data_IF_470967861121
#
_entry.id   IF_470967861121
#
_cell.length_a   1.000
_cell.length_b   1.000
_cell.length_c   1.000
_cell.angle_alpha   90.00
_cell.angle_beta   90.00
_cell.angle_gamma   90.00
#
_symmetry.space_group_name_H-M   'P 1'
#
loop_
_entity.id
_entity.type
_entity.pdbx_description
1 polymer ?
#
# COMPACT_ATOMS: atom_id res chain seq x y z
N UNK A 1 20.10 -4.04 -5.96
CA UNK A 1 19.43 -3.77 -5.30
C UNK A 1 18.90 -3.75 -5.25
N UNK A 2 18.60 -3.53 -4.90
CA UNK A 2 17.53 -2.97 -4.70
C UNK A 2 16.10 -2.27 -4.62
N UNK A 3 15.96 -2.18 -5.73
CA UNK A 3 14.86 -1.14 -6.47
C UNK A 3 13.78 -1.40 -5.40
N UNK A 4 13.70 -2.78 -5.04
CA UNK A 4 11.97 -3.09 -4.33
C UNK A 4 12.56 -2.55 -3.25
N UNK A 5 13.44 -2.34 -2.55
CA UNK A 5 13.06 -1.57 -1.41
C UNK A 5 12.65 0.19 -1.35
N UNK A 6 12.34 0.40 -2.85
CA UNK A 6 11.21 1.02 -2.38
C UNK A 6 9.79 1.42 -2.02
N UNK A 7 9.69 -0.07 -2.31
CA UNK A 7 7.98 -0.39 -1.89
C UNK A 7 8.23 -0.75 -0.55
N UNK A 8 7.20 -0.87 0.36
CA UNK A 8 7.01 -0.88 1.55
C UNK A 8 5.27 -1.09 1.80
N UNK A 9 5.56 -2.52 2.80
CA UNK A 9 4.40 -2.95 2.78
C UNK A 9 3.35 -2.48 3.91
N UNK A 10 1.98 -2.30 3.29
CA UNK A 10 0.95 -1.46 4.45
C UNK A 10 0.15 -1.99 4.86
N UNK A 11 -0.35 -2.86 6.01
CA UNK A 11 -1.86 -3.28 6.15
C UNK A 11 -2.69 -2.20 6.96
N UNK A 12 -3.70 -2.64 6.76
CA UNK A 12 -4.91 -1.62 7.15
C UNK A 12 -6.54 -2.84 7.15
N UNK A 13 -7.33 -2.21 7.70
CA UNK A 13 -8.68 -2.89 7.57
C UNK A 13 -8.94 -3.13 6.64
N UNK A 14 -8.65 -2.17 5.47
CA UNK A 14 -9.27 -2.08 4.21
C UNK A 14 -7.93 -2.15 3.05
N UNK A 15 -8.07 -2.21 1.96
CA UNK A 15 -7.44 -1.52 0.87
C UNK A 15 -7.22 0.14 1.04
N UNK A 16 -8.07 0.94 1.35
CA UNK A 16 -8.55 1.66 1.48
C UNK A 16 -7.58 3.05 2.88
N UNK A 17 -7.82 1.67 4.06
CA UNK A 17 -6.96 2.16 4.98
C UNK A 17 -5.25 1.95 4.68
N UNK A 18 -5.02 0.63 4.40
CA UNK A 18 -3.66 0.73 4.00
C UNK A 18 -3.17 1.62 2.84
N UNK A 19 -3.44 2.16 1.82
CA UNK A 19 -3.12 2.98 1.45
C UNK A 19 -3.70 4.62 2.16
N UNK A 20 -4.32 4.97 2.83
CA UNK A 20 -3.95 6.05 3.44
C UNK A 20 -2.77 6.22 4.27
N UNK A 21 -2.63 4.68 4.94
CA UNK A 21 -0.96 4.56 5.57
C UNK A 21 -0.09 5.05 4.83
N UNK A 22 0.15 4.52 3.57
CA UNK A 22 0.99 4.62 2.69
C UNK A 22 1.23 5.70 2.34
N UNK A 23 -0.18 6.59 2.56
CA UNK A 23 0.03 8.10 1.52
C UNK A 23 0.46 8.85 2.44
N UNK A 24 0.38 8.80 4.01
CA UNK A 24 0.95 9.56 5.08
C UNK A 24 2.18 9.21 5.56
N UNK A 25 2.65 7.70 5.90
CA UNK A 25 3.74 7.46 5.37
C UNK A 25 5.04 7.93 4.18
N UNK A 26 4.49 8.46 3.40
CA UNK A 26 4.80 8.88 2.25
C UNK A 26 4.98 10.26 2.25
N UNK A 27 3.88 10.89 2.51
CA UNK A 27 3.52 12.56 2.48
C UNK A 27 3.20 12.74 1.05
N UNK A 28 2.45 11.72 0.16
CA UNK A 28 2.43 12.13 -0.93
C UNK A 28 0.74 11.80 -0.84
N UNK A 29 0.06 12.38 -2.10
CA UNK A 29 -1.23 12.02 -2.38
C UNK A 29 -1.53 10.97 -2.97
N UNK A 30 -2.66 10.07 -2.79
CA UNK A 30 -3.03 9.01 -3.73
C UNK A 30 -2.28 8.86 -5.24
N UNK A 31 -2.35 10.19 -5.86
CA UNK A 31 -1.88 10.08 -7.20
C UNK A 31 -0.68 10.02 -7.59
N UNK A 32 0.18 10.35 -6.70
CA UNK A 32 1.65 9.91 -6.36
C UNK A 32 1.94 8.93 -5.42
N UNK A 33 1.27 8.29 -5.43
CA UNK A 33 1.52 6.86 -4.78
C UNK A 33 1.54 5.47 -6.08
N UNK A 34 2.40 4.94 -5.97
CA UNK A 34 2.43 3.92 -6.91
C UNK A 34 2.60 2.55 -5.95
N UNK A 35 1.23 1.33 -5.69
CA UNK A 35 0.92 0.46 -5.02
C UNK A 35 0.20 -0.68 -5.62
N UNK A 36 0.82 -1.87 -4.90
CA UNK A 36 -0.04 -3.13 -5.73
C UNK A 36 -0.97 -3.58 -4.29
N UNK A 37 -1.82 -4.59 -4.58
CA UNK A 37 -2.64 -5.32 -3.56
C UNK A 37 -2.38 -6.41 -3.65
N UNK A 38 -1.54 -7.02 -2.31
CA UNK A 38 -1.35 -8.47 -1.59
C UNK A 38 -2.75 -8.76 -1.93
N UNK A 39 -3.51 -8.93 -0.72
CA UNK A 39 -4.72 -8.89 -0.21
C UNK A 39 -5.51 -8.01 0.17
N UNK A 40 -6.45 -8.15 -0.83
CA UNK A 40 -7.56 -6.92 -0.68
C UNK A 40 -8.48 -7.06 0.93
N UNK A 41 -7.84 -7.90 1.34
CA UNK A 41 -8.53 -7.78 3.06
C UNK A 41 -10.49 -8.59 2.71
N UNK A 42 -10.55 -8.85 3.71
CA UNK A 42 -12.00 -9.34 3.78
C UNK A 42 -12.33 -8.84 5.22
N UNK A 43 -13.75 -8.59 5.21
CA UNK A 43 -14.21 -8.29 6.00
C UNK A 43 -15.12 -9.56 7.00
N UNK A 44 -15.53 -9.81 7.99
CA UNK A 44 -15.63 -11.01 8.97
C UNK A 44 -16.75 -11.38 8.77
N UNK A 45 -17.19 -12.17 8.34
CA UNK A 45 -18.94 -12.87 7.81
C UNK A 45 -19.64 -13.65 8.86
N UNK A 46 -20.32 -13.21 9.19
CA UNK A 46 -20.54 -14.23 10.77
C UNK A 46 -19.77 -14.31 11.60
N UNK A 47 -19.28 -13.51 11.95
CA UNK A 47 -18.18 -13.50 13.09
C UNK A 47 -16.89 -13.99 13.10
N UNK A 48 -16.64 -14.63 11.60
CA UNK A 48 -15.23 -14.82 11.14
C UNK A 48 -14.25 -13.60 10.96
N UNK A 49 -13.58 -14.57 11.92
CA UNK A 49 -12.48 -13.28 11.38
C UNK A 49 -11.49 -12.59 10.23
N UNK A 50 -12.04 -11.09 10.13
CA UNK A 50 -11.61 -10.87 9.28
C UNK A 50 -10.01 -10.40 8.68
N UNK A 51 -9.45 -10.61 7.37
CA UNK A 51 -8.50 -10.24 7.49
C UNK A 51 -8.19 -9.17 7.12
N UNK A 52 -7.12 -8.64 7.54
CA UNK A 52 -6.12 -7.35 7.06
C UNK A 52 -6.26 -7.81 5.79
N UNK A 53 -6.04 -6.18 5.25
CA UNK A 53 -5.79 -6.10 3.69
C UNK A 53 -4.26 -5.60 4.01
N UNK A 54 -3.21 -5.69 2.77
CA UNK A 54 -2.06 -5.88 2.79
C UNK A 54 -1.42 -5.16 1.53
N UNK A 55 -1.26 -4.06 1.01
CA UNK A 55 -0.78 -3.53 -0.12
C UNK A 55 1.06 -3.36 0.44
N UNK A 56 1.56 -3.21 -0.84
CA UNK A 56 3.09 -2.89 -1.40
C UNK A 56 2.83 -1.45 -1.73
N UNK A 57 3.67 -0.36 -1.72
CA UNK A 57 3.57 1.05 -1.81
C UNK A 57 5.02 1.92 -1.58
N UNK A 58 4.65 2.64 -3.19
CA UNK A 58 5.95 3.57 -2.71
C UNK A 58 5.80 4.94 -3.44
N UNK A 59 6.02 6.33 -2.93
CA UNK A 59 6.04 7.34 -4.12
C UNK A 59 6.17 7.34 -5.35
N UNK A 60 5.76 7.57 -6.47
CA UNK A 60 6.00 7.45 -7.80
C UNK A 60 7.30 8.20 -8.31
N UNK A 61 7.56 9.19 -6.79
CA UNK A 61 9.04 9.53 -7.69
C UNK A 61 10.02 9.13 -7.28
N UNK A 62 9.98 7.88 -6.67
CA UNK A 62 10.68 6.71 -6.16
C UNK A 62 11.13 5.84 -6.97
N UNK A 63 9.80 5.71 -7.59
CA UNK A 63 9.87 3.95 -8.26
C UNK A 63 10.69 4.28 -9.20
N UNK A 64 9.54 6.05 -9.85
CA UNK A 64 10.21 5.82 -11.66
C UNK A 64 11.21 7.37 -11.64
N UNK A 65 11.40 7.78 -10.56
CA UNK A 65 12.60 8.82 -10.65
C UNK A 65 13.64 8.27 -11.16
N UNK A 66 14.05 7.29 -11.40
CA UNK A 66 15.11 7.11 -12.19
C UNK A 66 14.80 6.84 -13.68
N UNK A 67 13.45 6.68 -14.36
CA UNK A 67 13.44 6.84 -15.29
C UNK A 67 13.45 8.40 -16.31
N UNK A 68 14.26 8.31 -16.86
CA UNK A 68 13.88 9.50 -17.67
C UNK A 68 12.85 10.00 -18.96
#
# INVERSE_FOLDING_TARGET
>A
MPSESAYQEFTGKSVEEALKFACEAFKVGLADLDFEILTPGSKGVLGMGAEAARIVAAPISAVAGGAP
#
